data_IF_742068728800
#
_entry.id   IF_742068728800
#
_cell.length_a   1.000
_cell.length_b   1.000
_cell.length_c   1.000
_cell.angle_alpha   90.00
_cell.angle_beta   90.00
_cell.angle_gamma   90.00
#
_symmetry.space_group_name_H-M   'P 1'
#
loop_
_entity.id
_entity.type
_entity.pdbx_description
1 polymer ?
#
# COMPACT_ATOMS: atom_id res chain seq x y z
N UNK A 1 -4.24 11.47 10.48
CA UNK A 1 -3.84 9.96 11.09
C UNK A 1 -2.95 9.73 9.72
N UNK A 2 -1.49 9.17 10.11
CA UNK A 2 -0.75 8.21 9.21
C UNK A 2 -0.90 6.50 9.07
N UNK A 3 -2.01 6.41 10.00
CA UNK A 3 -2.46 5.34 9.50
C UNK A 3 -3.86 4.75 8.80
N UNK A 4 -4.21 6.25 8.43
CA UNK A 4 -5.78 5.88 8.02
C UNK A 4 -5.94 5.10 6.79
N UNK A 5 -4.87 5.35 5.76
CA UNK A 5 -4.56 4.24 4.67
C UNK A 5 -4.37 2.98 5.07
N UNK A 6 -4.13 2.63 6.13
CA UNK A 6 -3.71 1.22 6.35
C UNK A 6 -4.80 0.81 6.84
N UNK A 7 -5.19 1.67 7.94
CA UNK A 7 -6.62 1.52 8.47
C UNK A 7 -8.13 1.50 7.45
N UNK A 8 -7.83 1.87 6.28
CA UNK A 8 -9.04 1.55 5.14
C UNK A 8 -8.78 0.23 4.13
N UNK A 9 -7.14 0.20 4.09
CA UNK A 9 -6.78 -0.90 3.22
C UNK A 9 -7.18 -2.35 4.25
N UNK A 10 -7.27 -2.44 5.85
CA UNK A 10 -7.52 -3.52 6.51
C UNK A 10 -9.12 -3.42 6.49
N UNK A 11 -10.01 -2.26 6.72
CA UNK A 11 -11.10 -2.43 6.71
C UNK A 11 -11.70 -2.97 5.29
N UNK A 12 -10.89 -2.93 4.10
CA UNK A 12 -11.57 -3.49 2.64
C UNK A 12 -10.82 -4.57 2.39
N UNK A 13 -9.66 -5.09 2.82
CA UNK A 13 -9.38 -6.69 3.15
C UNK A 13 -10.06 -7.42 3.64
N UNK A 14 -9.88 -8.99 3.15
CA UNK A 14 -10.28 -9.81 4.62
C UNK A 14 -9.46 -10.75 4.70
N UNK A 15 -8.06 -10.12 4.75
CA UNK A 15 -6.87 -10.75 5.07
C UNK A 15 -7.09 -10.84 7.11
N UNK A 16 -6.69 -11.64 7.34
CA UNK A 16 -6.76 -12.24 8.95
C UNK A 16 -5.89 -11.04 9.40
N UNK A 17 -4.36 -11.01 9.17
CA UNK A 17 -3.40 -9.56 9.73
C UNK A 17 -3.07 -8.58 8.58
N UNK A 18 -3.50 -7.43 8.87
CA UNK A 18 -2.91 -5.95 8.02
C UNK A 18 -1.08 -6.75 7.22
N UNK A 19 -0.70 -7.46 8.23
CA UNK A 19 0.87 -7.59 8.16
C UNK A 19 1.35 -8.84 7.02
N UNK A 20 -0.05 -9.50 6.71
CA UNK A 20 0.02 -10.62 5.79
C UNK A 20 0.53 -9.88 4.34
N UNK A 21 -0.11 -8.48 3.79
CA UNK A 21 0.33 -8.18 2.79
C UNK A 21 1.57 -7.84 2.97
N UNK A 22 2.50 -7.96 3.88
CA UNK A 22 3.99 -7.50 3.76
C UNK A 22 4.26 -9.33 2.89
N UNK A 23 3.03 -10.01 2.67
CA UNK A 23 3.65 -11.00 1.54
C UNK A 23 3.18 -10.97 0.00
N UNK A 24 4.39 -10.79 -1.11
CA UNK A 24 3.89 -10.62 -2.38
C UNK A 24 2.84 -10.90 -2.69
N UNK A 25 3.02 -12.57 -2.59
CA UNK A 25 1.73 -13.39 -3.06
C UNK A 25 0.29 -12.86 -2.40
N UNK A 26 0.23 -12.65 -1.30
CA UNK A 26 -0.86 -12.19 -0.28
C UNK A 26 -1.58 -10.45 -1.02
N UNK A 27 -0.08 -9.68 -1.14
CA UNK A 27 -0.12 -8.01 -1.53
C UNK A 27 -1.19 -8.36 -3.10
N UNK A 28 -0.76 -9.72 -3.68
CA UNK A 28 -1.43 -9.55 -5.46
C UNK A 28 -2.63 -9.82 -5.22
N UNK A 29 -3.39 -10.67 -4.28
CA UNK A 29 -4.55 -11.32 -4.38
C UNK A 29 -5.83 -9.61 -3.50
N UNK A 30 -4.95 -8.76 -3.21
CA UNK A 30 -5.28 -7.38 -2.98
C UNK A 30 -5.36 -6.12 -3.75
N UNK A 31 -3.99 -6.45 -4.61
CA UNK A 31 -3.32 -5.46 -5.99
C UNK A 31 -4.38 -4.61 -6.42
N UNK A 32 -5.40 -4.88 -6.83
CA UNK A 32 -6.62 -4.37 -7.90
C UNK A 32 -7.06 -3.53 -6.69
N UNK A 33 -7.74 -3.85 -5.36
CA UNK A 33 -8.70 -3.15 -4.34
C UNK A 33 -7.45 -1.63 -4.24
N UNK A 34 -6.25 -2.24 -3.49
CA UNK A 34 -5.17 -1.24 -3.09
C UNK A 34 -4.68 -0.34 -4.06
N UNK A 35 -4.34 -0.65 -5.34
CA UNK A 35 -3.48 0.04 -6.35
C UNK A 35 -5.39 1.19 -6.95
N UNK A 36 -6.06 0.19 -6.67
CA UNK A 36 -7.60 0.91 -7.28
C UNK A 36 -8.03 2.58 -6.57
N UNK A 37 -7.64 2.48 -5.78
CA UNK A 37 -7.97 3.48 -4.33
C UNK A 37 -7.34 4.83 -4.77
N UNK A 38 -8.74 5.91 -4.98
CA UNK A 38 -8.24 7.01 -5.90
C UNK A 38 -7.13 7.65 -5.65
N UNK A 39 -6.41 8.54 -6.43
CA UNK A 39 -5.33 9.09 -5.89
C UNK A 39 -5.18 10.15 -4.75
N UNK A 40 -6.50 11.04 -5.68
CA UNK A 40 -7.23 11.93 -4.14
C UNK A 40 -7.18 11.63 -2.61
N UNK A 41 -8.01 10.39 -2.85
CA UNK A 41 -8.45 10.32 -1.50
C UNK A 41 -7.58 10.43 -0.08
N UNK A 42 -5.93 9.61 -0.53
CA UNK A 42 -5.07 9.95 0.63
C UNK A 42 -3.92 10.70 -0.34
N UNK A 43 -2.94 10.97 1.11
CA UNK A 43 -2.23 11.92 0.71
C UNK A 43 -0.64 10.93 0.46
N UNK A 44 0.13 11.54 0.00
CA UNK A 44 1.57 10.80 -0.60
C UNK A 44 2.53 10.70 0.76
N UNK A 45 2.07 10.73 1.91
CA UNK A 45 2.60 10.52 3.27
C UNK A 45 1.82 9.90 3.73
N UNK A 46 0.79 9.28 3.27
CA UNK A 46 0.05 7.65 3.88
C UNK A 46 0.42 6.93 3.14
N UNK A 47 0.80 7.37 1.76
CA UNK A 47 1.28 6.01 0.69
C UNK A 47 2.66 5.53 1.07
N UNK A 48 3.31 6.50 1.22
CA UNK A 48 4.67 6.45 1.78
C UNK A 48 4.78 5.68 2.99
N UNK A 49 3.95 5.68 3.74
CA UNK A 49 4.03 4.91 5.23
C UNK A 49 3.44 3.64 5.01
N UNK A 50 2.32 3.55 3.83
CA UNK A 50 1.53 2.04 3.44
C UNK A 50 3.07 1.21 2.79
N UNK A 51 3.95 1.87 2.13
CA UNK A 51 5.24 1.25 1.29
C UNK A 51 6.21 1.22 1.86
N UNK A 52 6.59 1.99 3.03
CA UNK A 52 7.41 1.31 4.11
C UNK A 52 7.14 0.00 4.74
N UNK A 53 5.53 0.00 5.33
CA UNK A 53 5.33 -0.57 6.20
C UNK A 53 5.30 -1.96 5.73
N UNK A 54 5.07 -1.99 3.96
CA UNK A 54 4.44 -3.66 3.51
C UNK A 54 6.06 -4.08 2.69
N UNK A 55 6.95 -3.20 2.61
CA UNK A 55 8.22 -3.49 1.68
C UNK A 55 9.42 -3.36 2.96
N UNK A 56 9.09 -2.53 3.60
CA UNK A 56 10.62 -1.93 4.77
C UNK A 56 11.24 -1.42 4.48
N UNK A 57 11.45 -0.83 3.29
CA UNK A 57 12.04 -0.32 2.31
C UNK A 57 12.35 1.50 2.30
N UNK A 58 12.75 2.48 2.81
CA UNK A 58 12.82 3.65 3.34
C UNK A 58 12.66 4.58 2.00
N UNK A 59 11.73 4.52 1.68
CA UNK A 59 11.64 5.21 0.24
C UNK A 59 10.68 6.75 0.66
N UNK A 60 10.85 7.73 0.04
CA UNK A 60 10.26 8.72 -0.21
C UNK A 60 9.89 9.10 -1.59
N UNK A 61 8.51 9.09 -1.88
CA UNK A 61 7.94 9.66 -3.06
C UNK A 61 7.51 10.52 -2.88
N UNK A 62 7.06 11.66 -4.57
CA UNK A 62 6.61 13.01 -4.20
C UNK A 62 4.69 13.01 -4.61
N UNK A 63 4.70 12.04 -4.96
CA UNK A 63 3.28 11.75 -5.57
C UNK A 63 2.78 10.51 -5.24
N UNK A 64 1.57 10.01 -5.28
CA UNK A 64 0.38 8.93 -5.13
C UNK A 64 0.85 7.78 -6.24
N UNK A 65 0.92 8.52 -7.40
CA UNK A 65 1.27 7.78 -8.36
C UNK A 65 2.87 7.50 -8.72
N UNK A 66 3.88 7.45 -8.04
CA UNK A 66 4.85 6.91 -7.83
C UNK A 66 4.91 6.23 -7.08
N UNK A 67 4.74 6.64 -5.56
CA UNK A 67 4.15 5.30 -4.82
C UNK A 67 3.39 4.04 -4.86
N UNK A 68 2.29 3.90 -6.19
CA UNK A 68 1.60 2.60 -6.18
C UNK A 68 2.94 2.00 -7.88
N UNK A 69 3.36 2.93 -8.22
CA UNK A 69 4.44 2.40 -9.47
C UNK A 69 5.44 1.81 -8.85
N UNK A 70 5.81 2.13 -7.39
CA UNK A 70 6.79 1.21 -6.61
C UNK A 70 6.50 0.38 -6.43
N UNK A 71 4.83 0.22 -5.39
CA UNK A 71 4.11 -0.76 -4.76
C UNK A 71 4.03 -2.31 -6.14
N UNK A 72 3.37 -1.60 -7.16
CA UNK A 72 3.86 -2.62 -8.33
C UNK A 72 4.81 -3.44 -8.74
N UNK A 73 6.07 -2.58 -8.55
CA UNK A 73 7.03 -3.02 -8.79
C UNK A 73 7.58 -3.75 -8.44
N UNK A 74 7.58 -3.69 -6.93
CA UNK A 74 7.96 -4.38 -5.85
C UNK A 74 6.93 -5.67 -5.32
N UNK A 75 5.46 -5.76 -6.04
CA UNK A 75 5.07 -7.05 -6.32
C UNK A 75 5.15 -7.88 -7.38
N UNK A 76 6.49 -7.50 -8.62
CA UNK A 76 6.67 -7.99 -9.42
C UNK A 76 7.79 -8.73 -9.33
N UNK A 77 8.48 -8.07 -8.26
CA UNK A 77 10.18 -8.88 -7.48
C UNK A 77 10.03 -9.79 -7.24
#
# INVERSE_FOLDING_TARGET
MKDALLDYIFENCDAAYISDLRQRMIFQEYADMILGIEDSKFTAEEWNYVYQYLTGANAVFSTVAEVKKALQSWMQA
#
